data_IF_302526406284
#
_entry.id   IF_302526406284
#
_cell.length_a   1.000
_cell.length_b   1.000
_cell.length_c   1.000
_cell.angle_alpha   90.00
_cell.angle_beta   90.00
_cell.angle_gamma   90.00
#
_symmetry.space_group_name_H-M   'P 1'
#
loop_
_entity.id
_entity.type
_entity.pdbx_description
1 polymer ?
#
# COMPACT_ATOMS: atom_id res chain seq x y z
N UNK A 1 -19.19 11.09 -8.29
CA UNK A 1 -18.70 11.86 -9.62
C UNK A 1 -17.49 10.87 -10.01
N UNK A 2 -17.61 11.13 -11.39
CA UNK A 2 -16.91 10.38 -12.55
C UNK A 2 -15.69 11.63 -13.16
N UNK A 3 -14.51 11.08 -13.20
CA UNK A 3 -13.52 11.45 -13.81
C UNK A 3 -13.52 12.30 -15.11
N UNK A 4 -13.72 13.23 -15.33
CA UNK A 4 -14.07 13.75 -16.95
C UNK A 4 -13.38 13.04 -17.95
N UNK A 5 -12.09 12.75 -17.97
CA UNK A 5 -11.66 12.01 -18.98
C UNK A 5 -11.88 10.52 -18.94
N UNK A 6 -12.42 10.10 -17.75
CA UNK A 6 -13.11 8.79 -17.73
C UNK A 6 -13.04 7.83 -19.20
N UNK A 7 -13.94 8.50 -20.39
CA UNK A 7 -14.29 7.65 -21.40
C UNK A 7 -12.74 8.10 -22.33
N UNK A 8 -12.20 8.54 -22.29
CA UNK A 8 -10.86 9.24 -22.78
C UNK A 8 -10.11 7.94 -23.10
N UNK A 9 -9.65 8.02 -24.37
CA UNK A 9 -8.21 7.17 -25.05
C UNK A 9 -7.56 7.14 -24.48
N UNK A 10 -7.12 8.20 -23.43
CA UNK A 10 -5.50 8.69 -23.14
C UNK A 10 -4.79 7.77 -22.57
N UNK A 11 -3.74 7.73 -23.06
CA UNK A 11 -2.40 7.22 -21.42
C UNK A 11 -2.37 8.07 -20.73
N UNK A 12 -2.84 7.79 -19.44
CA UNK A 12 -2.67 8.02 -17.96
C UNK A 12 -1.41 7.85 -17.40
N UNK A 13 -0.03 8.92 -17.32
CA UNK A 13 0.80 8.77 -16.23
C UNK A 13 -0.04 7.93 -15.22
N UNK A 14 0.87 6.53 -14.94
CA UNK A 14 0.52 6.08 -13.34
C UNK A 14 1.99 6.08 -12.44
N UNK A 15 1.85 6.68 -11.65
CA UNK A 15 2.30 7.11 -10.63
C UNK A 15 2.71 6.27 -9.63
N UNK A 16 1.77 5.62 -9.08
CA UNK A 16 1.35 4.38 -8.47
C UNK A 16 0.53 3.54 -8.52
N UNK A 17 0.50 2.23 -8.02
CA UNK A 17 0.16 1.00 -8.03
C UNK A 17 0.43 0.48 -6.60
N UNK A 18 -1.22 0.07 -6.11
CA UNK A 18 -1.22 -0.46 -4.91
C UNK A 18 -1.86 -2.08 -4.79
N UNK A 19 -1.71 -3.15 -4.17
CA UNK A 19 -1.84 -4.16 -3.81
C UNK A 19 -2.68 -4.37 -2.63
N UNK A 20 -4.29 -4.70 -2.69
CA UNK A 20 -4.82 -4.80 -1.53
C UNK A 20 -5.00 -6.14 -1.12
N UNK A 21 -4.54 -6.48 -0.01
CA UNK A 21 -4.05 -8.36 0.42
C UNK A 21 -5.47 -8.30 1.68
N UNK A 22 -6.28 -9.24 1.94
CA UNK A 22 -6.68 -9.35 3.04
C UNK A 22 -6.01 -10.48 4.36
N UNK A 23 -5.33 -9.86 4.87
CA UNK A 23 -4.28 -10.47 6.08
C UNK A 23 -4.60 -10.17 7.61
N UNK A 24 -5.06 -10.96 7.94
CA UNK A 24 -5.44 -10.83 9.66
C UNK A 24 -4.35 -10.67 10.68
N UNK A 25 -3.03 -10.71 10.11
CA UNK A 25 -1.77 -10.83 10.59
C UNK A 25 -0.22 -10.64 10.12
N UNK A 26 0.60 -10.38 10.80
CA UNK A 26 1.80 -10.18 9.91
C UNK A 26 2.34 -9.06 8.84
N UNK A 27 0.85 -8.40 8.18
CA UNK A 27 1.25 -7.48 7.57
C UNK A 27 0.66 -5.71 8.15
N UNK A 28 1.83 -4.90 7.52
CA UNK A 28 1.22 -3.76 8.31
C UNK A 28 -0.01 -3.05 7.56
N UNK A 29 -0.15 -1.74 8.11
CA UNK A 29 -1.28 -1.35 7.23
C UNK A 29 -1.50 -0.79 5.88
N UNK A 30 0.10 -0.53 5.67
CA UNK A 30 0.92 0.10 4.18
C UNK A 30 1.97 -0.21 4.06
N UNK A 31 2.47 -0.47 3.41
CA UNK A 31 4.09 -0.03 2.87
C UNK A 31 4.12 -0.18 1.50
N UNK A 32 5.54 0.57 1.09
CA UNK A 32 6.18 1.03 -0.11
C UNK A 32 6.82 -0.45 -0.63
N UNK A 33 7.45 -1.16 -1.72
CA UNK A 33 8.03 -1.54 -2.13
C UNK A 33 9.60 -1.33 -2.46
N UNK A 34 10.70 -1.63 -2.19
CA UNK A 34 11.76 -1.63 -2.35
C UNK A 34 12.17 -0.77 -3.65
N UNK A 35 11.43 -1.94 -4.91
CA UNK A 35 11.70 -1.39 -6.01
C UNK A 35 10.51 -2.00 -6.98
N UNK A 36 10.63 -1.98 -8.49
CA UNK A 36 9.38 -2.00 -9.34
C UNK A 36 9.28 -4.05 -8.94
N UNK A 37 10.70 -4.55 -9.08
CA UNK A 37 10.26 -5.88 -9.50
C UNK A 37 10.07 -6.49 -8.18
N UNK A 38 10.36 -5.89 -6.96
CA UNK A 38 9.75 -6.80 -5.76
C UNK A 38 8.39 -6.55 -5.93
N UNK A 39 7.76 -5.29 -5.59
CA UNK A 39 6.63 -4.81 -6.00
C UNK A 39 5.52 -5.87 -6.82
N UNK A 40 6.49 -5.65 -8.21
CA UNK A 40 5.15 -6.80 -8.95
C UNK A 40 4.95 -7.82 -8.20
N UNK A 41 6.03 -8.76 -8.10
CA UNK A 41 6.64 -10.03 -7.49
C UNK A 41 5.46 -10.24 -6.43
N UNK A 42 5.65 -9.51 -5.25
CA UNK A 42 4.57 -9.25 -3.66
C UNK A 42 3.04 -8.89 -4.57
N UNK A 43 2.85 -8.34 -5.48
CA UNK A 43 1.64 -8.10 -5.87
C UNK A 43 0.85 -9.47 -6.17
N UNK A 44 1.78 -9.97 -7.44
CA UNK A 44 0.92 -10.98 -8.13
C UNK A 44 1.34 -12.65 -7.17
N UNK A 45 1.60 -12.36 -6.01
CA UNK A 45 1.98 -13.50 -5.26
C UNK A 45 0.90 -13.82 -4.44
N UNK A 46 -0.28 -12.47 -4.35
CA UNK A 46 -1.61 -12.25 -3.05
C UNK A 46 -2.38 -13.06 -3.92
N UNK A 47 -3.11 -13.49 -5.42
CA UNK A 47 -3.64 -14.31 -5.66
C UNK A 47 -3.40 -14.96 -6.97
N UNK A 48 -3.53 -16.43 -6.69
CA UNK A 48 -4.17 -17.76 -7.84
C UNK A 48 -2.95 -17.52 -8.98
N UNK A 49 -2.51 -19.03 -9.05
CA UNK A 49 -1.27 -19.76 -10.09
C UNK A 49 -1.07 -18.96 -11.39
N UNK A 50 -2.11 -18.55 -11.66
CA UNK A 50 -1.71 -18.05 -13.25
C UNK A 50 -1.80 -16.12 -13.60
N UNK A 51 -0.38 -15.98 -13.08
CA UNK A 51 -0.39 -14.81 -13.22
C UNK A 51 0.67 -14.78 -13.92
N UNK A 52 0.31 -13.82 -15.89
CA UNK A 52 1.26 -14.32 -16.81
C UNK A 52 2.64 -13.31 -16.33
N UNK A 53 4.20 -13.92 -16.68
CA UNK A 53 4.89 -13.31 -16.34
C UNK A 53 5.63 -11.81 -17.22
N UNK A 54 4.22 -11.44 -18.33
CA UNK A 54 4.76 -10.08 -18.56
C UNK A 54 4.92 -8.66 -18.22
N UNK A 55 4.42 -8.32 -16.70
CA UNK A 55 4.87 -7.32 -15.79
C UNK A 55 6.40 -7.48 -15.55
N UNK A 56 6.86 -8.58 -15.36
CA UNK A 56 8.33 -8.43 -14.94
C UNK A 56 9.15 -7.76 -16.32
N UNK A 57 8.91 -8.59 -17.49
CA UNK A 57 9.57 -7.90 -18.32
C UNK A 57 9.13 -6.66 -19.16
N UNK A 58 8.29 -6.13 -18.40
CA UNK A 58 7.76 -4.90 -18.99
C UNK A 58 8.62 -3.46 -17.94
N UNK A 59 9.85 -3.79 -17.72
CA UNK A 59 10.90 -2.66 -17.46
C UNK A 59 11.52 -2.16 -18.76
N UNK A 60 11.36 -1.35 -19.15
CA UNK A 60 11.93 -0.83 -20.75
C UNK A 60 12.93 0.15 -20.34
N UNK A 61 14.10 0.76 -20.92
CA UNK A 61 15.05 1.56 -20.49
C UNK A 61 14.18 2.91 -20.75
N UNK A 62 14.09 3.70 -20.21
CA UNK A 62 13.95 5.16 -20.55
C UNK A 62 12.32 5.26 -19.67
N UNK A 63 11.54 4.13 -19.35
CA UNK A 63 10.15 4.55 -18.78
C UNK A 63 10.49 4.95 -17.18
N UNK A 64 9.73 5.77 -16.37
CA UNK A 64 9.35 6.23 -15.61
C UNK A 64 8.79 4.65 -14.79
N UNK A 65 8.83 4.23 -13.71
CA UNK A 65 8.27 2.95 -13.18
C UNK A 65 7.11 3.39 -11.94
N UNK A 66 6.14 3.13 -12.05
CA UNK A 66 5.24 3.80 -11.02
C UNK A 66 5.64 2.75 -9.58
N UNK A 67 5.24 3.56 -8.39
CA UNK A 67 5.83 3.19 -7.13
C UNK A 67 4.87 1.92 -6.99
N UNK A 68 4.98 0.80 -6.24
CA UNK A 68 4.14 0.09 -6.02
C UNK A 68 4.05 -0.07 -4.11
N UNK A 69 2.73 -0.19 -3.98
CA UNK A 69 2.54 -0.42 -2.40
C UNK A 69 1.39 -1.52 -2.21
N UNK A 70 1.55 -2.37 -1.11
CA UNK A 70 0.74 -3.06 -0.17
C UNK A 70 -0.12 -2.22 1.16
N UNK A 71 -1.56 -2.75 0.45
CA UNK A 71 -2.15 -2.45 1.72
C UNK A 71 -3.07 -3.57 2.45
N UNK A 72 -3.25 -3.44 3.45
CA UNK A 72 -3.86 -4.03 4.76
C UNK A 72 -5.27 -3.61 5.45
N UNK A 73 -5.95 -3.53 4.92
CA UNK A 73 -7.38 -3.00 5.64
C UNK A 73 -7.94 -3.64 6.92
N UNK A 74 -7.48 -5.25 6.57
CA UNK A 74 -8.44 -6.17 7.51
C UNK A 74 -7.42 -6.60 8.67
N UNK A 75 -6.61 -5.80 8.88
CA UNK A 75 -5.64 -6.73 10.22
C UNK A 75 -6.48 -6.54 11.24
N UNK A 76 -5.85 -7.90 11.94
CA UNK A 76 -6.98 -7.92 13.67
C UNK A 76 -6.18 -7.68 14.99
N UNK A 77 -6.64 -7.35 15.81
CA UNK A 77 -5.85 -7.12 16.89
C UNK A 77 -6.32 -9.04 17.39
N UNK A 78 -5.05 -9.73 17.82
CA UNK A 78 -4.80 -10.76 18.12
C UNK A 78 -5.72 -11.40 19.20
N UNK A 79 -5.89 -10.28 20.15
CA UNK A 79 -6.11 -10.25 21.64
C UNK A 79 -7.97 -10.29 21.24
N UNK A 80 -8.60 -9.03 20.77
CA UNK A 80 -9.69 -8.39 20.57
C UNK A 80 -10.17 -9.53 19.42
N UNK A 81 -9.61 -9.42 18.48
CA UNK A 81 -10.35 -10.05 17.15
C UNK A 81 -11.19 -8.34 16.62
N UNK A 82 -10.43 -7.45 16.79
CA UNK A 82 -11.13 -6.26 16.47
C UNK A 82 -10.07 -5.81 15.10
N UNK A 83 -11.19 -5.46 13.90
CA UNK A 83 -9.80 -4.88 12.83
C UNK A 83 -9.14 -3.73 13.95
N UNK A 84 -8.01 -3.62 13.34
CA UNK A 84 -6.73 -2.18 13.68
C UNK A 84 -7.33 -1.23 12.78
N UNK A 85 -8.42 -1.15 12.13
CA UNK A 85 -7.97 -0.35 10.84
C UNK A 85 -9.81 -0.02 10.13
N UNK A 86 -10.57 1.20 10.66
CA UNK A 86 -11.80 1.19 10.39
C UNK A 86 -12.07 1.19 8.68
N UNK A 87 -11.30 1.11 7.56
CA UNK A 87 -11.89 1.14 6.32
C UNK A 87 -12.97 2.21 5.57
N UNK A 88 -12.84 1.48 4.64
CA UNK A 88 -14.06 2.48 4.11
C UNK A 88 -13.57 3.54 3.41
N UNK A 89 -14.30 4.94 4.01
CA UNK A 89 -13.60 6.10 4.06
C UNK A 89 -12.60 6.56 4.25
N UNK A 90 -12.55 6.39 5.50
CA UNK A 90 -10.81 6.40 6.01
C UNK A 90 -9.35 5.84 5.43
N UNK A 91 -9.95 4.73 4.38
CA UNK A 91 -8.91 4.31 3.66
C UNK A 91 -8.14 5.81 2.92
N UNK A 92 -8.87 7.11 2.68
CA UNK A 92 -8.43 8.13 2.08
C UNK A 92 -7.08 8.73 2.81
N UNK A 93 -6.95 7.98 4.18
CA UNK A 93 -6.01 8.41 4.71
C UNK A 93 -4.47 8.01 4.45
N UNK A 94 -4.78 6.87 4.15
CA UNK A 94 -3.55 5.92 3.26
C UNK A 94 -2.97 6.07 2.02
N UNK A 95 -4.63 6.63 1.15
CA UNK A 95 -4.23 6.76 0.23
C UNK A 95 -2.88 8.57 -0.12
N UNK A 96 -3.76 9.93 1.12
CA UNK A 96 -3.00 10.56 0.97
C UNK A 96 -1.49 10.55 1.73
N UNK A 97 -0.87 10.05 2.25
CA UNK A 97 -0.25 9.12 2.56
C UNK A 97 0.82 8.51 0.91
N UNK A 98 0.27 7.54 0.41
CA UNK A 98 0.32 6.98 -0.93
C UNK A 98 1.00 8.27 -2.00
N UNK A 99 -0.10 9.76 -1.74
CA UNK A 99 0.43 10.61 -2.89
C UNK A 99 1.46 11.30 -2.14
N UNK A 100 1.95 11.06 -0.60
CA UNK A 100 2.64 12.28 -0.19
C UNK A 100 3.96 11.28 -0.71
N UNK A 101 4.27 10.02 -0.34
CA UNK A 101 5.64 9.14 -1.03
C UNK A 101 5.93 9.51 -2.50
N UNK A 102 4.50 9.67 -3.13
CA UNK A 102 5.25 9.66 -4.31
C UNK A 102 5.43 11.22 -4.99
N UNK A 103 5.34 11.92 -4.33
CA UNK A 103 6.21 13.34 -4.08
C UNK A 103 6.97 13.44 -3.51
N UNK A 104 7.64 12.13 -2.95
CA UNK A 104 8.88 12.15 -2.50
C UNK A 104 9.13 12.71 -1.29
N UNK A 105 7.90 12.63 -0.32
CA UNK A 105 7.99 13.08 1.36
C UNK A 105 8.55 11.82 1.92
N UNK A 106 9.28 12.09 3.17
CA UNK A 106 10.19 11.05 3.99
C UNK A 106 9.25 11.18 5.02
N UNK A 107 8.20 10.49 4.94
CA UNK A 107 7.21 9.69 5.67
C UNK A 107 7.69 8.49 5.78
N UNK A 108 8.58 7.86 5.75
CA UNK A 108 8.82 6.48 6.02
C UNK A 108 10.17 5.82 6.63
N UNK A 109 10.18 4.88 7.27
CA UNK A 109 11.05 3.93 7.74
C UNK A 109 11.96 2.78 7.16
N UNK A 110 12.85 2.40 6.57
CA UNK A 110 12.64 1.02 6.18
C UNK A 110 12.58 -0.35 7.35
N UNK A 111 12.04 -1.14 5.97
CA UNK A 111 12.09 -2.75 6.75
C UNK A 111 12.24 -3.51 6.04
N UNK A 112 12.47 -5.13 6.36
CA UNK A 112 12.64 -5.93 5.56
C UNK A 112 11.99 -6.43 4.50
N UNK A 113 10.12 -6.04 4.39
CA UNK A 113 9.23 -6.23 3.62
C UNK A 113 9.54 -5.00 2.90
N UNK A 114 10.23 -3.46 2.88
CA UNK A 114 9.86 -2.24 2.04
C UNK A 114 9.63 -1.39 2.97
N UNK A 115 9.37 0.14 2.31
CA UNK A 115 9.31 0.87 3.52
C UNK A 115 7.97 1.10 4.09
N UNK A 116 8.36 0.99 5.36
CA UNK A 116 6.68 1.27 6.40
C UNK A 116 6.69 2.86 6.77
N UNK A 117 4.80 3.58 7.22
CA UNK A 117 4.92 4.59 7.46
C UNK A 117 5.11 4.84 9.11
N UNK A 118 5.83 5.70 9.13
CA UNK A 118 6.19 6.24 10.48
C UNK A 118 4.88 6.68 11.30
N UNK A 119 5.47 7.26 12.91
CA UNK A 119 4.57 7.61 13.92
C UNK A 119 3.90 8.77 13.01
N UNK A 120 2.76 9.33 13.15
CA UNK A 120 2.25 10.66 12.94
C UNK A 120 1.90 10.92 11.44
N UNK A 121 2.79 10.28 10.26
CA UNK A 121 2.79 10.11 9.18
C UNK A 121 1.20 9.96 8.36
N UNK A 122 0.33 9.33 9.08
CA UNK A 122 -1.01 8.99 8.90
C UNK A 122 -1.24 9.53 9.72
N UNK A 123 -2.50 10.64 9.07
CA UNK A 123 -3.78 11.09 10.09
C UNK A 123 -4.21 10.72 10.74
N UNK A 124 -4.31 10.06 11.95
CA UNK A 124 -5.58 9.62 12.62
C UNK A 124 -6.65 10.21 13.83
N UNK A 125 -6.51 11.68 13.55
CA UNK A 125 -6.94 12.96 13.74
C UNK A 125 -8.73 11.84 13.85
N UNK A 126 -9.76 12.16 15.49
CA UNK A 126 -10.99 11.73 15.61
C UNK A 126 -11.11 10.59 14.92
N UNK A 127 -10.38 9.20 15.16
CA UNK A 127 -10.45 8.25 15.39
C UNK A 127 -10.10 7.92 16.66
N UNK A 128 -11.44 7.14 17.57
CA UNK A 128 -11.41 7.23 18.92
C UNK A 128 -10.78 5.29 19.27
N UNK A 129 -10.62 4.59 18.12
CA UNK A 129 -10.31 3.58 18.33
C UNK A 129 -9.22 2.61 17.70
N UNK A 130 -8.28 3.89 17.00
CA UNK A 130 -7.11 3.36 16.31
C UNK A 130 -5.81 3.39 17.15
N UNK A 131 -5.07 1.74 17.73
CA UNK A 131 -3.76 1.70 17.80
C UNK A 131 -3.11 2.14 16.92
N UNK A 132 -2.12 3.42 16.87
CA UNK A 132 -0.79 3.96 15.64
C UNK A 132 -0.02 3.26 15.89
N UNK A 133 0.48 2.33 16.81
CA UNK A 133 1.95 1.61 17.36
C UNK A 133 1.64 0.24 16.56
N UNK A 134 0.32 -0.42 16.64
CA UNK A 134 0.65 -1.53 16.03
C UNK A 134 -0.10 -1.16 14.10
N UNK A 135 -0.50 -0.33 14.00
CA UNK A 135 -0.13 -0.33 12.75
C UNK A 135 0.73 -0.53 11.71
N UNK A 136 1.79 0.29 12.37
CA UNK A 136 2.77 -0.10 11.49
C UNK A 136 4.30 -1.06 12.33
N UNK A 137 3.31 -1.93 12.85
CA UNK A 137 4.18 -3.41 13.93
C UNK A 137 4.60 -4.60 12.55
N UNK A 138 5.44 -4.52 12.33
CA UNK A 138 6.15 -6.51 11.90
C UNK A 138 5.74 -7.03 12.84
N UNK A 139 4.99 -7.98 13.55
CA UNK A 139 5.15 -8.77 14.31
C UNK A 139 6.53 -9.95 13.62
N UNK A 140 7.61 -9.99 14.41
CA UNK A 140 8.45 -10.98 14.52
C UNK A 140 8.09 -11.91 15.19
N UNK A 141 7.44 -12.96 14.77
CA UNK A 141 7.48 -14.64 15.80
C UNK A 141 8.78 -14.44 15.63
#
# INVERSE_FOLDING_TARGET
MIHEDYNEPASFSIDSIHFGTRQLEGSPLVYESLDWQLGVYVGASFKSQHTRSGLFEREKPGRKMPKVFHVNWFREDPKSHSLLWPGFGENIRVLDWICRRVDGEDICRDSPIGKISIKGSIKITNLENVDEDKLHDLNKE
#
